data_IF_802352493330
#
_entry.id   IF_802352493330
#
_cell.length_a   1.000
_cell.length_b   1.000
_cell.length_c   1.000
_cell.angle_alpha   90.00
_cell.angle_beta   90.00
_cell.angle_gamma   90.00
#
_symmetry.space_group_name_H-M   'P 1'
#
loop_
_entity.id
_entity.type
_entity.pdbx_description
1 polymer ?
#
# COMPACT_ATOMS: atom_id res chain seq x y z
N UNK A 1 -10.42 14.46 18.27
CA UNK A 1 -10.55 14.92 17.09
C UNK A 1 -11.79 14.53 17.06
N UNK A 2 -13.20 14.91 16.57
CA UNK A 2 -14.31 14.68 16.21
C UNK A 2 -13.98 12.88 15.26
N UNK A 3 -14.32 12.06 15.22
CA UNK A 3 -14.89 11.02 14.10
C UNK A 3 -15.72 11.04 13.49
N UNK A 4 -15.80 11.17 12.26
CA UNK A 4 -17.39 11.08 11.41
C UNK A 4 -18.67 9.62 11.63
N UNK A 5 -17.19 8.53 12.11
CA UNK A 5 -17.65 7.16 12.05
C UNK A 5 -17.83 6.94 13.24
N UNK A 6 -18.73 5.99 14.33
CA UNK A 6 -18.10 5.35 15.76
C UNK A 6 -17.35 4.14 15.51
N UNK A 7 -17.91 3.49 14.19
CA UNK A 7 -16.65 2.49 13.76
C UNK A 7 -15.71 2.50 13.09
N UNK A 8 -14.36 1.46 12.61
CA UNK A 8 -13.52 1.38 11.80
C UNK A 8 -14.03 0.79 10.59
N UNK A 9 -13.33 1.28 9.47
CA UNK A 9 -13.61 0.89 8.19
C UNK A 9 -12.10 -0.16 7.89
N UNK A 10 -12.98 -1.04 7.98
CA UNK A 10 -12.05 -2.23 7.11
C UNK A 10 -11.86 -2.53 5.59
N UNK A 11 -10.99 -2.85 4.82
CA UNK A 11 -10.95 -2.93 3.47
C UNK A 11 -9.84 -3.93 3.05
N UNK A 12 -10.76 -4.70 2.39
CA UNK A 12 -9.69 -6.41 1.71
C UNK A 12 -9.52 -5.41 0.16
N UNK A 13 -8.66 -5.65 -0.50
CA UNK A 13 -7.78 -4.54 -1.61
C UNK A 13 -6.99 -5.45 -2.18
N UNK A 14 -7.14 -5.35 -3.49
CA UNK A 14 -6.54 -5.88 -4.75
C UNK A 14 -6.33 -7.72 -4.25
N UNK A 15 -5.31 -8.01 -4.86
CA UNK A 15 -4.87 -9.83 -4.51
C UNK A 15 -4.57 -10.29 -6.32
N UNK A 16 -5.24 -11.46 -5.91
CA UNK A 16 -5.18 -12.37 -7.18
C UNK A 16 -6.11 -13.66 -6.50
N UNK A 17 -7.09 -13.85 -7.60
CA UNK A 17 -8.05 -14.62 -7.40
C UNK A 17 -7.84 -16.51 -7.51
N UNK A 18 -6.82 -16.71 -7.62
CA UNK A 18 -6.50 -17.96 -8.40
C UNK A 18 -6.24 -18.16 -10.19
N UNK A 19 -6.76 -17.20 -10.79
CA UNK A 19 -6.58 -17.13 -12.10
C UNK A 19 -6.58 -15.09 -12.60
N UNK A 20 -6.96 -14.17 -12.26
CA UNK A 20 -6.74 -13.13 -12.54
C UNK A 20 -6.28 -12.41 -11.41
N UNK A 21 -5.61 -11.43 -11.78
CA UNK A 21 -5.48 -10.05 -10.97
C UNK A 21 -6.23 -9.17 -10.77
N UNK A 22 -6.43 -8.56 -8.94
CA UNK A 22 -8.02 -7.94 -8.91
C UNK A 22 -6.93 -6.61 -9.03
N UNK A 23 -8.02 -5.36 -9.11
CA UNK A 23 -8.73 -4.34 -8.39
C UNK A 23 -9.34 -4.04 -7.53
N UNK A 24 -10.27 -5.19 -7.28
CA UNK A 24 -11.70 -4.98 -6.63
C UNK A 24 -11.36 -4.62 -5.42
N UNK A 25 -11.98 -3.36 -4.04
CA UNK A 25 -12.09 -3.98 -2.74
C UNK A 25 -13.27 -4.06 -2.04
N UNK A 26 -13.26 -4.63 -1.02
CA UNK A 26 -14.27 -4.91 -0.11
C UNK A 26 -14.54 -4.21 0.45
N UNK A 27 -15.32 -3.59 1.37
CA UNK A 27 -15.58 -3.36 3.03
C UNK A 27 -16.37 -4.13 3.55
N UNK A 28 -15.60 -4.32 5.04
CA UNK A 28 -16.75 -5.41 6.13
C UNK A 28 -17.94 -4.18 6.65
N UNK A 29 -19.23 -4.60 6.04
CA UNK A 29 -20.17 -4.20 6.50
C UNK A 29 -20.28 -4.99 8.10
N UNK A 30 -20.14 -4.05 9.32
CA UNK A 30 -20.04 -4.51 10.48
C UNK A 30 -21.61 -4.79 11.06
N UNK A 31 -22.60 -4.05 10.55
CA UNK A 31 -23.57 -4.08 11.13
C UNK A 31 -24.92 -5.80 10.19
N UNK A 32 -24.29 -6.08 9.22
CA UNK A 32 -24.61 -7.25 8.22
C UNK A 32 -23.59 -8.33 8.40
N UNK A 33 -22.56 -8.18 9.39
CA UNK A 33 -21.20 -9.07 9.32
C UNK A 33 -21.10 -10.30 7.88
N UNK A 34 -20.80 -9.30 6.96
CA UNK A 34 -20.62 -9.36 5.63
C UNK A 34 -19.95 -8.50 4.55
N UNK A 35 -18.83 -8.91 3.59
CA UNK A 35 -18.21 -8.17 3.00
C UNK A 35 -18.88 -7.83 1.48
N UNK A 36 -19.14 -6.84 1.44
CA UNK A 36 -19.53 -5.67 0.48
C UNK A 36 -18.32 -5.50 -0.28
N UNK A 37 -18.99 -5.33 -1.86
CA UNK A 37 -17.88 -4.74 -3.25
C UNK A 37 -17.95 -3.04 -2.88
N UNK A 38 -17.14 -2.83 -2.56
CA UNK A 38 -16.88 -1.03 -2.70
C UNK A 38 -15.93 -0.73 -4.10
N UNK A 39 -15.74 0.88 -4.08
CA UNK A 39 -15.13 0.94 -5.18
C UNK A 39 -13.69 0.43 -5.27
N UNK A 40 -13.48 0.09 -6.61
CA UNK A 40 -12.24 -0.39 -7.24
C UNK A 40 -11.42 0.41 -7.69
N UNK A 41 -9.59 0.41 -7.35
CA UNK A 41 -8.48 0.97 -7.56
C UNK A 41 -8.46 0.83 -9.35
N UNK A 42 -7.69 1.56 -9.64
CA UNK A 42 -7.54 1.79 -10.93
C UNK A 42 -6.46 0.24 -11.56
N UNK A 43 -5.69 0.11 -10.75
CA UNK A 43 -4.55 -0.73 -11.40
C UNK A 43 -4.72 -2.18 -10.74
N UNK A 44 -5.35 -3.81 -11.51
CA UNK A 44 -4.88 -4.79 -11.08
C UNK A 44 -3.93 -4.76 -10.90
N UNK A 45 -3.29 -5.65 -9.53
CA UNK A 45 -1.98 -6.06 -8.68
C UNK A 45 -2.30 -6.97 -7.33
N UNK A 46 -1.17 -7.19 -7.22
CA UNK A 46 -1.32 -8.17 -5.71
C UNK A 46 0.13 -7.58 -5.18
N UNK A 47 0.66 -8.11 -4.54
CA UNK A 47 2.10 -8.37 -3.64
C UNK A 47 2.48 -6.72 -3.32
N UNK A 48 1.58 -5.90 -3.57
CA UNK A 48 1.89 -4.43 -3.18
C UNK A 48 2.41 -4.09 -1.54
N UNK A 49 2.83 -3.11 -1.53
CA UNK A 49 3.06 -2.45 -0.10
C UNK A 49 1.73 -1.91 0.10
N UNK A 50 1.08 -1.50 1.23
CA UNK A 50 -0.13 -0.67 1.61
C UNK A 50 0.21 -0.25 3.00
N UNK A 51 -0.37 0.98 3.38
CA UNK A 51 -0.46 1.80 4.61
C UNK A 51 -1.66 2.81 4.63
N UNK A 52 -1.73 3.13 5.55
CA UNK A 52 -2.77 4.30 5.91
C UNK A 52 -2.23 5.70 6.37
N UNK A 53 -2.27 6.68 5.73
CA UNK A 53 -1.86 8.21 6.11
C UNK A 53 -2.92 9.12 6.45
N UNK A 54 -3.12 9.46 6.96
CA UNK A 54 -4.28 11.15 7.96
C UNK A 54 -5.90 9.84 7.07
N UNK A 55 -6.19 8.74 7.51
CA UNK A 55 -7.21 8.45 6.98
C UNK A 55 -7.52 7.97 5.65
N UNK A 56 -6.25 8.13 4.61
CA UNK A 56 -6.30 7.67 3.29
C UNK A 56 -5.66 6.43 3.06
N UNK A 57 -5.73 5.54 2.16
CA UNK A 57 -5.42 4.27 2.27
C UNK A 57 -4.32 4.28 0.68
N UNK A 58 -3.34 4.12 1.49
CA UNK A 58 -2.27 4.02 -0.09
C UNK A 58 -1.95 2.34 -0.65
N UNK A 59 -1.84 2.30 -1.51
CA UNK A 59 -1.12 0.88 -1.80
C UNK A 59 -0.26 1.58 -3.18
N UNK A 60 1.01 0.69 -2.73
CA UNK A 60 2.17 1.09 -3.83
C UNK A 60 2.98 0.44 -4.40
N UNK A 61 3.55 -0.09 -5.41
CA UNK A 61 4.07 -1.26 -6.20
C UNK A 61 3.17 -2.22 -6.32
N UNK A 62 3.59 -3.61 -6.43
CA UNK A 62 3.19 -4.92 -6.91
C UNK A 62 3.36 -5.10 -8.06
N UNK A 63 2.67 -6.43 -8.51
CA UNK A 63 2.94 -6.70 -10.04
C UNK A 63 1.05 -6.95 -10.70
N UNK A 64 1.21 -7.68 -11.99
CA UNK A 64 0.43 -7.98 -12.59
C UNK A 64 0.75 -9.07 -13.86
N UNK A 65 -0.04 -9.23 -14.83
CA UNK A 65 0.14 -9.68 -15.89
C UNK A 65 1.63 -8.98 -16.82
N UNK A 66 1.07 -7.58 -16.95
CA UNK A 66 1.43 -7.05 -17.47
C UNK A 66 3.56 -6.75 -17.10
N UNK A 67 3.25 -6.42 -16.05
CA UNK A 67 4.47 -5.85 -15.13
C UNK A 67 5.10 -6.46 -13.97
N UNK A 68 6.10 -7.48 -13.89
CA UNK A 68 7.04 -7.90 -13.35
C UNK A 68 7.25 -7.23 -11.51
N UNK A 69 6.96 -5.62 -11.55
CA UNK A 69 7.17 -5.15 -10.74
C UNK A 69 6.81 -3.63 -11.27
N UNK A 70 5.91 -3.13 -9.78
CA UNK A 70 5.13 -1.57 -10.14
C UNK A 70 5.87 -0.36 -9.48
N UNK A 71 5.71 0.22 -10.36
CA UNK A 71 5.91 1.80 -9.36
C UNK A 71 5.34 2.62 -9.03
N UNK A 72 3.86 2.31 -9.42
CA UNK A 72 2.48 3.15 -9.33
C UNK A 72 1.84 3.21 -7.83
N UNK A 73 1.71 4.44 -7.09
CA UNK A 73 0.63 4.70 -6.15
C UNK A 73 -0.63 4.83 -6.18
N UNK A 74 -1.65 4.51 -5.62
CA UNK A 74 -2.52 4.96 -5.80
C UNK A 74 -3.24 5.02 -4.18
N UNK A 75 -4.34 6.06 -4.46
CA UNK A 75 -4.78 6.79 -2.87
C UNK A 75 -6.21 7.02 -2.91
N UNK A 76 -7.08 6.12 -2.16
CA UNK A 76 -8.20 6.28 -1.72
C UNK A 76 -8.64 7.16 -0.48
N UNK A 77 -9.44 7.84 -1.60
CA UNK A 77 -10.61 8.87 -0.30
C UNK A 77 -11.93 8.42 -0.30
N UNK A 78 -12.00 7.80 1.45
CA UNK A 78 -13.38 7.29 1.18
C UNK A 78 -14.62 8.49 1.33
N UNK A 79 -14.03 9.87 1.64
CA UNK A 79 -14.78 10.81 2.26
C UNK A 79 -15.72 11.00 1.23
N UNK A 80 -14.84 11.25 -0.17
CA UNK A 80 -15.17 11.36 -1.60
C UNK A 80 -15.67 10.25 -2.51
N UNK A 81 -14.93 8.60 -2.17
CA UNK A 81 -15.21 8.00 -2.27
C UNK A 81 -14.94 7.50 -3.60
N UNK A 82 -13.37 7.91 -4.19
CA UNK A 82 -12.41 8.10 -5.33
C UNK A 82 -10.81 7.67 -4.73
N UNK A 83 -11.00 7.26 -6.22
CA UNK A 83 -9.35 6.90 -6.09
C UNK A 83 -8.60 7.58 -6.79
N UNK A 84 -6.78 7.71 -6.64
CA UNK A 84 -6.31 9.10 -7.39
C UNK A 84 -4.83 8.13 -7.35
N UNK A 85 -4.34 8.69 -8.62
CA UNK A 85 -3.04 8.53 -9.19
C UNK A 85 -2.10 9.27 -7.78
N UNK A 86 -0.71 8.99 -7.36
CA UNK A 86 -0.01 9.85 -6.45
C UNK A 86 1.27 9.76 -7.12
N UNK A 87 2.44 10.24 -6.65
CA UNK A 87 4.28 10.13 -6.66
C UNK A 87 4.35 8.35 -6.81
N UNK A 88 4.93 8.50 -7.71
CA UNK A 88 5.91 6.86 -8.30
C UNK A 88 6.19 6.60 -7.01
N UNK A 89 7.00 5.10 -6.79
CA UNK A 89 8.20 4.84 -6.34
C UNK A 89 9.39 5.29 -7.37
N UNK A 90 10.59 5.11 -6.56
CA UNK A 90 11.87 5.63 -7.31
C UNK A 90 12.24 4.21 -7.69
N UNK A 91 11.77 3.17 -7.36
CA UNK A 91 12.35 2.00 -7.63
C UNK A 91 10.70 0.98 -7.67
N UNK A 92 10.48 0.45 -8.86
CA UNK A 92 9.55 -0.64 -9.61
C UNK A 92 9.57 -1.88 -8.43
N UNK A 93 8.43 -2.14 -7.54
CA UNK A 93 8.61 -3.36 -6.69
C UNK A 93 7.53 -4.05 -6.56
N UNK A 94 7.43 -5.01 -6.29
CA UNK A 94 6.70 -6.48 -5.57
C UNK A 94 7.15 -6.78 -4.47
N UNK A 95 6.02 -7.43 -3.06
CA UNK A 95 6.67 -7.99 -2.14
C UNK A 95 7.39 -7.17 -1.40
N UNK A 96 7.08 -5.38 -1.36
CA UNK A 96 7.44 -5.09 -0.60
C UNK A 96 6.36 -4.67 0.41
N UNK A 97 7.03 -4.77 1.35
CA UNK A 97 6.56 -3.54 2.90
C UNK A 97 5.96 -2.32 2.78
N UNK A 98 4.50 -2.10 3.13
CA UNK A 98 4.09 -0.78 3.36
C UNK A 98 4.00 -0.58 5.28
N UNK A 99 4.22 0.10 5.49
CA UNK A 99 4.59 0.88 7.12
C UNK A 99 4.34 2.25 7.44
N UNK A 100 3.65 2.67 8.09
CA UNK A 100 3.32 4.44 8.71
C UNK A 100 4.16 4.65 9.64
N UNK A 101 4.92 5.43 9.41
CA UNK A 101 5.48 6.08 11.25
C UNK A 101 5.76 6.88 10.90
N UNK A 102 5.45 7.72 12.23
CA UNK A 102 5.54 9.43 12.31
C UNK A 102 5.52 10.50 11.35
N UNK A 103 4.08 9.71 10.80
CA UNK A 103 3.02 10.99 10.25
C UNK A 103 4.27 10.50 8.63
N UNK A 104 5.05 9.74 8.01
CA UNK A 104 5.29 9.25 7.15
C UNK A 104 4.97 7.52 6.62
N UNK A 105 5.01 7.13 4.99
CA UNK A 105 4.58 6.27 4.61
C UNK A 105 6.33 5.45 4.30
N UNK A 106 6.31 4.23 4.99
CA UNK A 106 7.83 3.55 4.37
C UNK A 106 7.49 2.61 3.19
N UNK A 107 7.94 2.50 2.29
CA UNK A 107 7.98 0.99 1.39
C UNK A 107 9.67 0.61 1.48
N UNK A 108 9.14 -0.84 1.82
CA UNK A 108 10.93 -1.60 2.34
C UNK A 108 10.80 -3.04 1.27
N UNK A 109 12.10 -2.48 1.12
CA UNK A 109 13.01 -3.93 0.67
C UNK A 109 11.75 -4.40 -0.45
N UNK A 110 11.47 -5.64 -1.19
CA UNK A 110 10.79 -5.96 -1.98
C UNK A 110 11.50 -6.88 -3.06
N UNK A 111 11.47 -7.01 -4.53
CA UNK A 111 11.82 -7.36 -5.69
C UNK A 111 11.43 -6.63 -7.25
N UNK A 112 12.46 -5.91 -7.50
CA UNK A 112 12.18 -5.04 -8.57
C UNK A 112 12.34 -5.64 -9.93
N UNK A 113 11.87 -6.51 -9.81
CA UNK A 113 11.89 -7.14 -11.22
C UNK A 113 12.62 -8.03 -11.82
N UNK A 114 13.97 -7.82 -11.13
CA UNK A 114 15.73 -8.28 -11.32
C UNK A 114 16.40 -9.52 -10.26
N UNK A 115 16.04 -8.76 -8.88
CA UNK A 115 16.42 -8.41 -7.54
C UNK A 115 15.70 -8.41 -6.49
N UNK A 116 16.27 -9.19 -5.17
CA UNK A 116 15.23 -9.10 -4.11
C UNK A 116 16.69 -7.51 -3.67
N UNK A 117 15.75 -6.64 -2.71
CA UNK A 117 16.11 -4.97 -2.75
C UNK A 117 16.46 -4.90 -1.80
N UNK A 118 17.84 -3.94 -0.99
CA UNK A 118 17.31 -3.75 0.52
C UNK A 118 16.75 -2.12 1.01
N UNK A 119 16.16 -1.81 -0.68
CA UNK A 119 16.26 -0.28 -0.15
C UNK A 119 14.86 -0.03 -0.05
N UNK A 120 14.47 1.16 0.72
CA UNK A 120 13.59 1.47 1.34
C UNK A 120 13.01 3.04 0.86
N UNK A 121 12.01 3.44 0.96
CA UNK A 121 11.54 4.62 0.46
C UNK A 121 10.85 5.52 1.44
N UNK A 122 10.73 6.13 1.54
CA UNK A 122 9.92 7.38 2.72
C UNK A 122 8.92 8.50 1.60
N UNK A 123 7.55 7.77 1.78
CA UNK A 123 6.59 8.90 1.14
C UNK A 123 6.59 9.78 2.26
N UNK A 124 6.21 12.02 1.97
CA UNK A 124 6.63 12.81 2.95
C UNK A 124 4.58 13.76 1.51
N UNK A 125 3.76 13.64 2.73
CA UNK A 125 2.90 13.98 2.05
C UNK A 125 2.77 15.56 2.10
N UNK A 126 3.70 16.54 2.57
CA UNK A 126 3.78 17.88 2.72
C UNK A 126 5.11 17.86 0.74
N UNK A 127 5.57 17.06 0.69
CA UNK A 127 6.50 17.10 -0.33
C UNK A 127 5.82 16.70 -1.30
N UNK A 128 4.68 15.42 -1.57
CA UNK A 128 4.17 14.52 -2.47
C UNK A 128 4.82 14.18 -3.57
N UNK A 129 5.79 13.28 -2.63
CA UNK A 129 7.28 12.40 -3.34
C UNK A 129 7.88 10.92 -2.35
N UNK A 130 8.10 10.29 -2.99
CA UNK A 130 8.84 9.62 -2.28
C UNK A 130 10.75 9.64 -2.21
N UNK A 131 10.83 9.57 -0.96
CA UNK A 131 12.39 9.92 -0.97
C UNK A 131 13.18 8.51 -0.50
N UNK A 132 14.16 8.21 -0.94
CA UNK A 132 14.88 7.23 -0.46
C UNK A 132 15.78 7.73 0.82
N UNK A 133 15.57 7.05 1.70
CA UNK A 133 16.54 7.06 3.06
C UNK A 133 17.18 5.35 3.34
N UNK A 134 17.78 5.67 4.66
CA UNK A 134 18.68 4.48 4.68
C UNK A 134 18.24 2.86 4.39
N UNK A 135 19.07 2.32 3.53
CA UNK A 135 18.36 1.07 2.97
C UNK A 135 18.52 -0.21 4.22
N UNK A 136 18.07 -1.45 4.25
CA UNK A 136 18.28 -2.61 5.05
C UNK A 136 19.74 -3.08 4.74
N UNK A 137 20.01 -3.76 6.02
CA UNK A 137 21.47 -4.35 5.67
C UNK A 137 21.34 -5.32 4.98
N UNK A 138 20.25 -6.13 4.88
CA UNK A 138 19.85 -7.61 4.15
C UNK A 138 18.70 -7.39 3.25
N UNK A 139 18.86 -7.44 2.11
CA UNK A 139 17.89 -7.76 1.05
C UNK A 139 16.66 -8.48 1.66
N UNK A 140 15.50 -8.27 1.59
CA UNK A 140 14.08 -8.73 2.05
C UNK A 140 13.17 -8.49 0.88
N UNK A 141 12.72 -10.09 0.85
CA UNK A 141 11.32 -9.77 -0.21
C UNK A 141 9.88 -10.42 0.64
N UNK A 142 9.08 -9.85 0.84
CA UNK A 142 7.70 -11.20 1.47
C UNK A 142 8.00 -11.19 3.04
N UNK A 143 8.79 -10.03 3.21
CA UNK A 143 9.45 -9.94 5.23
C UNK A 143 7.73 -9.15 5.79
N UNK A 144 7.49 -9.65 6.85
CA UNK A 144 6.66 -8.88 8.12
C UNK A 144 7.44 -7.47 8.60
N UNK A 145 6.25 -6.25 8.96
CA UNK A 145 6.85 -5.35 9.65
C UNK A 145 5.97 -4.68 9.91
N UNK A 146 6.40 -3.81 11.46
CA UNK A 146 5.52 -3.56 12.08
C UNK A 146 6.32 -2.04 12.53
N UNK A 147 5.34 -0.52 13.02
CA UNK A 147 6.00 0.50 13.57
C UNK A 147 4.92 0.45 14.88
N UNK A 148 5.81 1.02 15.83
CA UNK A 148 5.66 1.00 17.34
C UNK A 148 6.91 1.87 17.91
N UNK A 149 6.52 2.55 18.57
CA UNK A 149 8.06 3.46 20.03
C UNK A 149 8.79 3.82 18.90
N UNK A 150 8.26 4.53 17.84
CA UNK A 150 9.46 5.06 16.65
C UNK A 150 10.16 4.31 16.20
N UNK A 151 10.08 3.04 16.22
CA UNK A 151 10.86 2.03 15.72
C UNK A 151 9.78 1.32 14.62
N UNK A 152 10.41 0.61 13.12
CA UNK A 152 10.21 -0.32 12.49
C UNK A 152 11.05 -1.41 12.88
N UNK A 153 10.44 -2.35 12.94
CA UNK A 153 10.60 -3.95 12.90
C UNK A 153 10.28 -4.51 11.75
#
# INVERSE_FOLDING_TARGET
GIKFLPFPLVFCIGGFDGVEYLNSMELLDISQQCWRMCTPMSTKKAYFGSAVLNNFLYVFGGNNYDYKALFETEVYDRLRDVWYVSSNLNIPRRNNCGVTSNGRIYCIGGYDGSSIIPNVEAYDHRMKAWVEVAPLNTPRSSAMYVAFDNKIY
#
